data_IF_134465890951
#
_entry.id   IF_134465890951
#
_cell.length_a   1.000
_cell.length_b   1.000
_cell.length_c   1.000
_cell.angle_alpha   90.00
_cell.angle_beta   90.00
_cell.angle_gamma   90.00
#
_symmetry.space_group_name_H-M   'P 1'
#
loop_
_entity.id
_entity.type
_entity.pdbx_description
1 polymer ?
#
# COMPACT_ATOMS: atom_id res chain seq x y z
N UNK A 1 37.19 -13.67 22.04
CA UNK A 1 38.62 -14.06 22.69
C UNK A 1 38.76 -15.34 23.18
N UNK A 2 40.17 -15.13 23.01
CA UNK A 2 40.41 -17.15 22.90
C UNK A 2 41.06 -17.63 24.33
N UNK A 3 40.81 -18.55 24.40
CA UNK A 3 41.12 -19.80 25.61
C UNK A 3 42.66 -19.56 25.68
N UNK A 4 43.53 -19.91 26.40
CA UNK A 4 44.74 -20.02 26.26
C UNK A 4 45.28 -21.80 26.33
N UNK A 5 44.40 -22.09 27.16
CA UNK A 5 44.38 -23.20 27.52
C UNK A 5 43.78 -24.34 26.91
N UNK A 6 42.64 -24.37 26.01
CA UNK A 6 42.06 -25.59 25.16
C UNK A 6 41.99 -24.63 24.11
N UNK A 7 42.71 -23.27 23.49
CA UNK A 7 42.50 -22.95 22.17
C UNK A 7 41.29 -22.69 21.46
N UNK A 8 40.40 -22.73 22.95
CA UNK A 8 39.19 -22.85 21.93
C UNK A 8 38.56 -20.83 21.95
N UNK A 9 38.18 -20.51 20.48
CA UNK A 9 37.57 -19.06 20.14
C UNK A 9 36.13 -19.15 20.74
N UNK A 10 36.48 -18.35 21.95
CA UNK A 10 34.57 -18.03 22.59
C UNK A 10 34.38 -16.81 22.17
N UNK A 11 32.93 -16.70 21.22
CA UNK A 11 32.05 -15.80 20.33
C UNK A 11 31.09 -15.48 21.63
N UNK A 12 31.63 -14.43 21.91
CA UNK A 12 30.05 -13.85 22.79
C UNK A 12 29.47 -13.27 21.96
N UNK A 13 28.22 -14.59 22.02
CA UNK A 13 26.85 -13.89 21.54
C UNK A 13 26.19 -12.75 22.29
N UNK A 14 26.40 -11.51 21.22
CA UNK A 14 25.65 -10.53 21.94
C UNK A 14 24.35 -10.44 21.03
N UNK A 15 23.33 -10.71 21.85
CA UNK A 15 21.96 -11.13 21.01
C UNK A 15 21.25 -9.46 20.51
N UNK A 16 21.97 -8.26 20.82
CA UNK A 16 21.43 -7.24 20.46
C UNK A 16 22.18 -6.46 19.32
N UNK A 17 22.62 -7.50 18.56
CA UNK A 17 23.58 -7.28 17.25
C UNK A 17 22.71 -7.07 15.95
N UNK A 18 21.26 -7.09 16.13
CA UNK A 18 20.03 -7.04 14.67
C UNK A 18 19.81 -5.50 14.71
N UNK A 19 20.57 -4.96 13.84
CA UNK A 19 20.49 -3.59 13.74
C UNK A 19 18.58 -3.93 12.67
N UNK A 20 17.97 -2.56 13.01
CA UNK A 20 16.78 -2.67 13.09
C UNK A 20 16.54 -2.36 11.68
N UNK A 21 16.14 -2.89 10.61
CA UNK A 21 15.79 -2.96 9.15
C UNK A 21 14.65 -2.15 8.80
N UNK A 22 14.00 -1.48 8.03
CA UNK A 22 13.30 -0.85 7.61
C UNK A 22 12.41 -1.99 7.29
N UNK A 23 11.26 -3.08 7.82
CA UNK A 23 10.26 -3.79 7.22
C UNK A 23 9.69 -3.26 5.63
N UNK A 24 10.44 -4.41 4.99
CA UNK A 24 9.85 -4.11 3.30
C UNK A 24 8.35 -3.81 3.21
N UNK A 25 8.15 -3.04 2.23
CA UNK A 25 6.85 -2.14 2.22
C UNK A 25 6.23 -2.02 2.93
N UNK A 26 7.15 -1.21 3.88
CA UNK A 26 6.16 -0.31 5.18
C UNK A 26 5.82 0.54 5.13
N UNK A 27 6.08 1.65 4.30
CA UNK A 27 5.24 2.40 3.64
C UNK A 27 4.30 1.93 2.56
N UNK A 28 3.84 0.83 2.27
CA UNK A 28 3.05 0.40 1.58
C UNK A 28 1.37 0.31 2.37
N UNK A 29 0.13 1.14 1.50
CA UNK A 29 -1.01 0.57 1.91
C UNK A 29 -2.05 0.14 1.02
N UNK A 30 -2.52 -0.87 0.94
CA UNK A 30 -3.66 -1.51 0.30
C UNK A 30 -5.09 -0.77 0.78
N UNK A 31 -5.85 -0.16 -0.82
CA UNK A 31 -6.90 0.43 -0.68
C UNK A 31 -8.00 -0.28 -1.40
N UNK A 32 -8.88 -1.07 -0.78
CA UNK A 32 -9.94 -1.30 -1.62
C UNK A 32 -10.97 -0.34 -2.08
N UNK A 33 -11.43 -0.50 -3.42
CA UNK A 33 -11.74 0.51 -3.84
C UNK A 33 -13.05 0.24 -4.53
N UNK A 34 -14.29 0.78 -4.21
CA UNK A 34 -15.20 0.13 -5.45
C UNK A 34 -15.43 1.01 -6.71
N UNK A 35 -14.98 1.02 -7.72
CA UNK A 35 -15.57 1.91 -8.91
C UNK A 35 -16.33 1.68 -9.90
N UNK A 36 -17.52 2.90 -10.26
CA UNK A 36 -18.42 2.40 -11.04
C UNK A 36 -18.37 3.00 -11.89
N UNK A 37 -18.70 2.43 -13.25
CA UNK A 37 -18.08 3.38 -14.33
C UNK A 37 -19.60 4.25 -15.01
N UNK A 38 -19.45 5.15 -15.81
CA UNK A 38 -20.44 6.03 -16.02
C UNK A 38 -21.67 5.39 -17.30
N UNK A 39 -21.17 4.14 -18.04
CA UNK A 39 -21.75 3.44 -18.90
C UNK A 39 -22.73 2.37 -18.35
N UNK A 40 -23.32 2.58 -17.21
CA UNK A 40 -23.86 1.30 -16.85
C UNK A 40 -23.38 -0.28 -16.26
N UNK A 41 -21.94 -0.35 -17.26
CA UNK A 41 -21.52 -1.56 -16.63
C UNK A 41 -21.62 -1.77 -15.03
N UNK A 42 -21.19 -2.89 -14.35
CA UNK A 42 -21.19 -3.70 -13.28
C UNK A 42 -20.61 -2.47 -12.58
N UNK A 43 -20.20 -2.32 -11.21
CA UNK A 43 -19.29 -1.95 -10.59
C UNK A 43 -18.48 -2.70 -10.17
N UNK A 44 -17.16 -2.70 -10.21
CA UNK A 44 -16.10 -3.48 -10.29
C UNK A 44 -15.17 -3.05 -8.35
N UNK A 45 -15.11 -3.99 -7.75
CA UNK A 45 -14.39 -3.98 -6.90
C UNK A 45 -12.89 -4.44 -7.27
N UNK A 46 -11.79 -3.29 -6.47
CA UNK A 46 -10.83 -3.68 -6.86
C UNK A 46 -9.93 -3.17 -5.47
N UNK A 47 -8.39 -3.71 -5.16
CA UNK A 47 -7.43 -3.36 -4.70
C UNK A 47 -5.96 -2.95 -4.99
N UNK A 48 -6.19 -1.72 -4.53
CA UNK A 48 -5.04 -0.09 -5.23
C UNK A 48 -3.95 -0.10 -4.04
N UNK A 49 -2.88 -0.84 -4.56
CA UNK A 49 -1.24 -0.79 -3.30
C UNK A 49 -1.12 0.70 -3.75
N UNK A 50 -0.73 1.16 -2.57
CA UNK A 50 -0.20 3.39 -2.24
C UNK A 50 0.78 2.89 -1.64
N UNK A 51 1.11 4.21 -1.47
CA UNK A 51 2.57 4.48 -0.22
C UNK A 51 1.27 5.49 0.20
N UNK A 52 1.50 5.47 2.00
CA UNK A 52 0.11 5.77 3.18
C UNK A 52 0.58 7.13 3.27
N UNK A 53 1.99 8.01 2.44
CA UNK A 53 1.12 9.48 2.17
C UNK A 53 1.14 9.99 0.95
N UNK A 54 1.03 8.95 -0.42
CA UNK A 54 0.26 9.08 -1.39
C UNK A 54 -1.37 9.93 -1.10
N UNK A 55 -1.31 11.11 -2.62
CA UNK A 55 -2.24 12.02 -2.20
C UNK A 55 -3.33 11.06 -3.17
N UNK A 56 -4.98 11.40 -3.36
CA UNK A 56 -5.75 11.27 -3.78
C UNK A 56 -5.82 11.25 -5.27
N UNK A 57 -5.22 12.50 -5.90
CA UNK A 57 -4.90 11.99 -7.29
C UNK A 57 -3.90 10.55 -7.92
N UNK A 58 -3.18 10.51 -6.96
CA UNK A 58 -2.08 9.44 -7.17
C UNK A 58 -3.33 7.88 -7.04
N UNK A 59 -4.67 7.88 -6.22
CA UNK A 59 -5.31 7.06 -6.25
C UNK A 59 -5.87 7.11 -7.24
N UNK A 60 -6.31 8.01 -8.06
CA UNK A 60 -7.43 7.92 -9.38
C UNK A 60 -6.27 6.92 -10.18
N UNK A 61 -5.24 8.11 -10.53
CA UNK A 61 -4.47 7.25 -11.05
C UNK A 61 -4.01 6.12 -11.35
N UNK A 62 -3.52 5.35 -10.08
CA UNK A 62 -3.08 3.73 -9.82
C UNK A 62 -4.51 2.94 -10.11
N UNK A 63 -5.62 3.28 -9.77
CA UNK A 63 -6.81 2.81 -10.28
C UNK A 63 -7.20 2.23 -11.86
N UNK A 64 -7.48 3.06 -11.81
CA UNK A 64 -7.48 3.74 -13.59
C UNK A 64 -6.23 2.50 -14.24
N UNK A 65 -5.26 2.81 -14.19
CA UNK A 65 -4.25 1.64 -14.45
C UNK A 65 -4.47 0.29 -13.73
N UNK A 66 -4.72 -0.09 -12.63
CA UNK A 66 -5.30 -1.15 -11.90
C UNK A 66 -6.66 -1.91 -13.17
N UNK A 67 -7.26 -0.89 -13.57
CA UNK A 67 -8.67 -1.60 -14.08
C UNK A 67 -8.60 -1.00 -15.88
N UNK A 68 -7.25 -1.01 -16.02
CA UNK A 68 -6.51 -0.87 -17.94
C UNK A 68 -7.49 0.26 -18.33
N UNK A 69 -8.04 0.96 -17.59
CA UNK A 69 -8.92 2.11 -17.71
C UNK A 69 -8.14 3.42 -18.96
N UNK A 70 -7.49 3.24 -19.67
CA UNK A 70 -6.53 4.51 -20.44
C UNK A 70 -7.61 5.60 -20.95
N UNK A 71 -9.25 5.31 -21.33
CA UNK A 71 -10.14 6.03 -22.30
C UNK A 71 -10.31 7.18 -21.36
N UNK A 72 -10.34 6.37 -19.79
CA UNK A 72 -10.88 7.63 -18.71
C UNK A 72 -9.72 8.80 -18.25
N UNK A 73 -10.03 9.77 -18.57
CA UNK A 73 -9.21 10.97 -17.74
C UNK A 73 -9.31 11.04 -16.64
N UNK A 74 -8.36 11.37 -15.67
CA UNK A 74 -8.20 11.07 -13.93
C UNK A 74 -8.81 12.54 -13.97
N UNK A 75 -9.08 13.15 -14.44
CA UNK A 75 -9.96 14.42 -14.45
C UNK A 75 -11.33 14.27 -14.16
N UNK A 76 -11.56 13.06 -14.70
CA UNK A 76 -13.33 12.68 -14.78
C UNK A 76 -13.85 11.62 -13.73
N UNK A 77 -12.65 11.38 -13.16
CA UNK A 77 -13.30 10.25 -12.22
C UNK A 77 -13.18 11.22 -10.79
N UNK A 78 -14.60 10.91 -10.52
CA UNK A 78 -14.57 11.27 -8.62
C UNK A 78 -14.51 10.30 -7.64
N UNK A 79 -13.91 10.91 -6.61
CA UNK A 79 -14.02 9.97 -5.49
C UNK A 79 -14.90 10.44 -4.05
N UNK A 80 -15.32 9.41 -3.62
CA UNK A 80 -16.67 9.36 -2.50
C UNK A 80 -16.21 8.37 -1.44
N UNK A 81 -16.59 9.03 -0.24
CA UNK A 81 -16.82 8.05 0.75
C UNK A 81 -18.36 7.67 1.01
N UNK A 82 -18.01 6.16 1.07
CA UNK A 82 -19.80 5.66 1.18
C UNK A 82 -19.86 5.05 2.64
N UNK A 83 -20.96 5.62 3.38
CA UNK A 83 -21.28 5.04 4.65
C UNK A 83 -22.77 4.76 4.87
N UNK A 84 -22.95 3.74 5.39
CA UNK A 84 -24.38 3.03 5.54
C UNK A 84 -25.65 3.53 4.21
N UNK A 85 -24.73 2.91 3.14
CA UNK A 85 -25.63 3.33 1.96
C UNK A 85 -25.64 4.68 1.49
N UNK A 86 -25.17 5.47 2.22
CA UNK A 86 -25.16 6.82 1.23
C UNK A 86 -23.71 7.61 1.18
N UNK A 87 -23.76 7.96 0.26
CA UNK A 87 -22.71 8.75 -0.25
C UNK A 87 -22.19 9.89 1.27
N UNK A 88 -21.71 9.90 2.20
CA UNK A 88 -21.15 10.66 2.91
C UNK A 88 -20.30 12.03 3.13
N UNK A 89 -19.03 11.80 1.79
CA UNK A 89 -18.23 13.00 1.41
C UNK A 89 -17.87 12.64 -0.06
N UNK A 90 -17.52 13.87 -0.87
CA UNK A 90 -16.72 13.78 -2.10
C UNK A 90 -15.71 14.28 -1.55
N UNK A 91 -14.79 14.07 -2.20
CA UNK A 91 -13.18 14.24 -2.10
C UNK A 91 -12.59 14.80 -3.23
#
# INVERSE_FOLDING_TARGET
VVCAVCKYVSVTYEPFMYLSVPLPNAMERQLTVTYIPSNYEQPIRCVVSLNKQARIGKLKEELLKTLERQDVDVANVALAEVLENHISRIL
#
